data_IF_217076258525
#
_entry.id   IF_217076258525
#
_cell.length_a   1.000
_cell.length_b   1.000
_cell.length_c   1.000
_cell.angle_alpha   90.00
_cell.angle_beta   90.00
_cell.angle_gamma   90.00
#
_symmetry.space_group_name_H-M   'P 1'
#
loop_
_entity.id
_entity.type
_entity.pdbx_description
1 polymer ?
#
# COMPACT_ATOMS: atom_id res chain seq x y z
N UNK A 1 13.58 -66.17 -10.27
CA UNK A 1 12.70 -64.61 -11.41
C UNK A 1 11.08 -64.74 -10.85
N UNK A 2 10.68 -65.79 -11.28
CA UNK A 2 9.36 -65.59 -10.46
C UNK A 2 8.74 -65.16 -9.50
N UNK A 3 9.43 -65.23 -8.23
CA UNK A 3 8.99 -64.93 -6.83
C UNK A 3 9.49 -63.38 -6.53
N UNK A 4 10.28 -63.08 -7.73
CA UNK A 4 10.59 -61.20 -7.42
C UNK A 4 9.73 -60.61 -8.49
N UNK A 5 8.61 -60.84 -9.30
CA UNK A 5 8.22 -60.44 -10.16
C UNK A 5 6.88 -59.97 -9.52
N UNK A 6 6.31 -61.24 -8.41
CA UNK A 6 5.18 -61.32 -7.59
C UNK A 6 4.97 -60.14 -6.24
N UNK A 7 6.47 -60.02 -6.09
CA UNK A 7 6.82 -58.82 -4.74
C UNK A 7 6.99 -57.74 -5.63
N UNK A 8 7.27 -57.49 -6.93
CA UNK A 8 7.32 -56.18 -7.71
C UNK A 8 6.03 -55.45 -7.51
N UNK A 9 4.88 -56.63 -8.42
CA UNK A 9 3.70 -56.34 -8.80
C UNK A 9 2.63 -56.18 -7.36
N UNK A 10 2.92 -56.56 -6.65
CA UNK A 10 2.40 -56.33 -5.21
C UNK A 10 2.44 -55.02 -4.82
N UNK A 11 4.03 -54.78 -4.62
CA UNK A 11 4.28 -52.95 -3.76
C UNK A 11 4.01 -52.37 -5.30
N UNK A 12 3.88 -52.47 -6.52
CA UNK A 12 3.20 -51.35 -7.64
C UNK A 12 1.48 -50.95 -6.84
N UNK A 13 1.21 -52.21 -6.58
CA UNK A 13 -0.09 -52.12 -6.29
C UNK A 13 -0.82 -52.08 -5.44
N UNK A 14 0.38 -51.75 -4.29
CA UNK A 14 0.33 -51.03 -2.71
C UNK A 14 0.62 -49.53 -2.86
N UNK A 15 1.30 -49.10 -4.32
CA UNK A 15 1.90 -47.51 -4.42
C UNK A 15 0.29 -47.01 -5.07
N UNK A 16 0.04 -47.94 -6.00
CA UNK A 16 -1.43 -47.24 -6.61
C UNK A 16 -2.41 -47.46 -5.86
N UNK A 17 -2.62 -48.21 -5.20
CA UNK A 17 -3.63 -48.84 -3.88
C UNK A 17 -3.37 -46.88 -3.31
N UNK A 18 -2.07 -46.41 -2.73
CA UNK A 18 -2.02 -45.26 -1.73
C UNK A 18 -2.79 -43.68 -2.53
N UNK A 19 -2.94 -44.12 -3.86
CA UNK A 19 -3.14 -42.49 -5.04
C UNK A 19 -4.64 -42.64 -5.09
N UNK A 20 -5.38 -43.51 -4.83
CA UNK A 20 -6.84 -43.53 -4.67
C UNK A 20 -7.68 -43.54 -3.92
N UNK A 21 -6.84 -43.14 -2.67
CA UNK A 21 -7.85 -42.56 -1.33
C UNK A 21 -7.49 -41.44 -0.84
N UNK A 22 -7.96 -40.06 -1.79
CA UNK A 22 -7.85 -38.51 -0.98
C UNK A 22 -8.39 -38.01 -2.36
N UNK A 23 -9.33 -37.14 -2.28
CA UNK A 23 -9.79 -36.10 -3.31
C UNK A 23 -9.09 -34.74 -3.14
N UNK A 24 -7.86 -35.01 -3.75
CA UNK A 24 -7.04 -33.62 -4.02
C UNK A 24 -7.57 -32.45 -4.61
N UNK A 25 -7.71 -31.21 -4.11
CA UNK A 25 -8.14 -30.08 -4.78
C UNK A 25 -6.92 -29.93 -5.96
N UNK A 26 -7.75 -29.56 -6.72
CA UNK A 26 -6.54 -29.45 -8.35
C UNK A 26 -6.98 -28.69 -8.87
N UNK A 27 -6.29 -27.31 -9.22
CA UNK A 27 -6.53 -25.93 -9.61
C UNK A 27 -5.77 -26.08 -11.15
N UNK A 28 -6.43 -25.75 -12.05
CA UNK A 28 -5.72 -25.47 -13.25
C UNK A 28 -5.96 -24.42 -14.02
N UNK A 29 -4.95 -24.21 -15.13
CA UNK A 29 -5.42 -22.88 -15.62
C UNK A 29 -4.92 -22.67 -17.23
N UNK A 30 -5.85 -21.95 -18.14
CA UNK A 30 -5.55 -21.86 -18.95
C UNK A 30 -5.01 -20.80 -19.76
N UNK A 31 -4.30 -19.96 -20.25
CA UNK A 31 -3.55 -18.89 -20.91
C UNK A 31 -2.85 -19.36 -22.24
N UNK A 32 -2.70 -18.27 -23.22
CA UNK A 32 -2.53 -18.14 -24.36
C UNK A 32 -0.67 -18.67 -24.07
N UNK A 33 0.10 -19.37 -25.04
CA UNK A 33 1.66 -18.73 -24.81
C UNK A 33 2.23 -17.99 -25.59
N UNK A 34 1.59 -17.02 -26.72
CA UNK A 34 2.32 -15.72 -27.12
C UNK A 34 1.07 -14.97 -27.01
N UNK A 35 1.20 -13.61 -26.79
CA UNK A 35 0.31 -12.37 -27.10
C UNK A 35 1.14 -11.66 -27.68
N UNK A 36 0.26 -10.31 -27.97
CA UNK A 36 0.71 -9.35 -28.84
C UNK A 36 0.71 -8.10 -27.86
N UNK A 37 1.65 -7.06 -27.36
CA UNK A 37 2.00 -5.80 -26.96
C UNK A 37 0.55 -5.25 -27.15
N UNK A 38 -0.02 -4.31 -26.34
CA UNK A 38 -1.27 -3.77 -26.54
C UNK A 38 -2.18 -4.13 -26.88
N UNK A 39 -1.92 -5.50 -26.70
CA UNK A 39 -3.32 -6.79 -26.80
C UNK A 39 -4.26 -7.02 -25.54
N UNK A 40 -4.94 -7.85 -25.38
CA UNK A 40 -6.00 -8.58 -24.08
C UNK A 40 -5.87 -9.63 -24.17
N UNK A 41 -5.95 -10.71 -23.57
CA UNK A 41 -5.69 -12.21 -23.31
C UNK A 41 -6.89 -12.78 -22.04
N UNK A 42 -7.50 -13.60 -22.21
CA UNK A 42 -8.61 -13.82 -21.02
C UNK A 42 -7.64 -15.15 -20.47
N UNK A 43 -7.46 -15.42 -19.14
CA UNK A 43 -7.47 -16.34 -18.52
C UNK A 43 -8.39 -16.70 -17.73
N UNK A 44 -8.38 -18.37 -18.11
CA UNK A 44 -9.61 -19.29 -17.41
C UNK A 44 -8.64 -20.19 -16.44
N UNK A 45 -9.41 -20.21 -15.23
CA UNK A 45 -9.20 -20.78 -14.23
C UNK A 45 -10.21 -21.48 -13.67
N UNK A 46 -10.02 -22.96 -13.65
CA UNK A 46 -10.47 -24.42 -13.46
C UNK A 46 -10.07 -25.05 -11.99
N UNK A 47 -11.23 -24.73 -10.94
CA UNK A 47 -10.90 -25.32 -9.67
C UNK A 47 -11.68 -26.94 -9.62
N UNK A 48 -11.40 -28.15 -9.18
CA UNK A 48 -11.83 -29.22 -8.70
C UNK A 48 -11.98 -29.36 -7.18
N UNK A 49 -12.97 -29.05 -6.54
CA UNK A 49 -12.91 -28.80 -4.89
C UNK A 49 -13.08 -30.08 -4.02
N UNK A 50 -12.80 -31.32 -4.54
CA UNK A 50 -12.39 -32.35 -3.88
C UNK A 50 -13.87 -32.69 -2.37
N UNK A 51 -14.74 -31.87 -2.42
CA UNK A 51 -15.69 -31.78 -1.20
C UNK A 51 -15.32 -30.58 -0.38
N UNK A 52 -14.11 -29.66 -0.47
CA UNK A 52 -14.21 -28.44 0.22
C UNK A 52 -15.24 -27.54 0.00
N UNK A 53 -16.03 -26.87 1.14
CA UNK A 53 -16.83 -25.83 1.17
C UNK A 53 -16.54 -24.47 1.60
N UNK A 54 -15.98 -24.59 2.49
CA UNK A 54 -15.34 -23.69 3.18
C UNK A 54 -14.78 -22.17 2.78
N UNK A 55 -14.16 -21.48 3.56
CA UNK A 55 -13.19 -19.82 2.89
C UNK A 55 -12.16 -20.28 1.98
N UNK A 56 -11.80 -19.93 1.01
CA UNK A 56 -10.76 -20.10 0.33
C UNK A 56 -10.12 -18.77 -0.83
N UNK A 57 -9.09 -19.44 -1.48
CA UNK A 57 -9.01 -18.51 -1.78
C UNK A 57 -7.75 -18.37 -2.85
N UNK A 58 -7.90 -18.00 -4.02
CA UNK A 58 -6.93 -17.76 -5.10
C UNK A 58 -6.24 -16.71 -5.49
N UNK A 59 -4.86 -16.86 -5.56
CA UNK A 59 -3.58 -15.74 -5.46
C UNK A 59 -3.03 -16.12 -6.75
N UNK A 60 -2.39 -14.97 -7.43
CA UNK A 60 -1.87 -14.90 -8.87
C UNK A 60 -0.55 -13.53 -8.75
N UNK A 61 0.60 -13.59 -9.06
CA UNK A 61 1.23 -12.56 -9.10
C UNK A 61 1.46 -12.06 -10.73
N UNK A 62 1.21 -10.83 -11.08
CA UNK A 62 1.51 -10.48 -12.20
C UNK A 62 3.03 -9.85 -12.73
N UNK A 63 3.84 -9.51 -13.50
CA UNK A 63 4.75 -8.71 -13.75
C UNK A 63 4.00 -7.18 -14.19
N UNK A 64 5.22 -6.41 -13.42
CA UNK A 64 4.79 -5.06 -13.89
C UNK A 64 4.45 -4.72 -14.91
N UNK A 65 3.97 -3.80 -15.73
CA UNK A 65 3.21 -3.25 -17.14
C UNK A 65 2.03 -4.26 -17.65
N UNK A 66 1.66 -5.10 -16.65
CA UNK A 66 0.38 -6.41 -16.94
C UNK A 66 -0.53 -5.66 -15.92
N UNK A 67 -2.18 -5.36 -16.46
CA UNK A 67 -3.34 -5.28 -15.59
C UNK A 67 -4.08 -6.38 -15.99
N UNK A 68 -5.02 -6.47 -14.59
CA UNK A 68 -6.15 -7.71 -15.14
C UNK A 68 -7.60 -6.98 -14.65
N UNK A 69 -8.34 -7.91 -14.94
CA UNK A 69 -10.18 -7.25 -14.83
C UNK A 69 -10.90 -8.57 -14.82
N UNK A 70 -12.06 -8.44 -14.08
CA UNK A 70 -12.93 -9.91 -14.14
C UNK A 70 -13.48 -9.93 -15.09
N UNK A 71 -13.69 -11.09 -15.85
CA UNK A 71 -14.86 -10.73 -17.17
C UNK A 71 -16.13 -12.33 -16.31
N UNK A 72 -15.31 -13.01 -15.93
CA UNK A 72 -16.91 -13.76 -15.37
C UNK A 72 -16.09 -14.25 -13.56
N UNK A 73 -17.42 -14.54 -13.26
CA UNK A 73 -17.31 -14.10 -11.59
C UNK A 73 -17.73 -15.83 -11.32
N UNK A 74 -17.29 -16.10 -10.36
CA UNK A 74 -17.52 -17.61 -9.91
C UNK A 74 -18.25 -17.36 -8.13
N UNK A 75 -19.15 -15.92 -8.18
CA UNK A 75 -19.37 -16.01 -6.75
C UNK A 75 -17.88 -15.64 -5.42
N UNK A 76 -17.12 -15.16 -6.12
CA UNK A 76 -15.94 -14.68 -5.52
C UNK A 76 -15.41 -13.55 -5.42
N UNK A 77 -15.01 -12.51 -4.21
CA UNK A 77 -14.80 -11.24 -4.32
C UNK A 77 -13.57 -11.21 -5.22
N UNK A 78 -12.97 -10.35 -6.80
CA UNK A 78 -12.04 -10.15 -7.11
C UNK A 78 -11.43 -9.20 -7.08
N UNK A 79 -9.76 -9.07 -6.41
CA UNK A 79 -9.35 -7.65 -6.86
C UNK A 79 -8.18 -7.76 -7.00
N UNK A 80 -7.29 -6.88 -7.67
CA UNK A 80 -6.36 -6.55 -8.57
C UNK A 80 -5.60 -5.42 -8.22
N UNK A 81 -4.69 -5.21 -7.29
CA UNK A 81 -3.86 -4.66 -6.24
C UNK A 81 -2.59 -5.19 -6.26
N UNK A 82 -1.66 -4.05 -5.77
CA UNK A 82 -0.40 -4.71 -5.76
C UNK A 82 0.74 -5.73 -6.81
N UNK A 83 0.00 -5.09 -8.04
CA UNK A 83 0.45 -6.61 -9.00
C UNK A 83 -0.23 -8.07 -8.96
N UNK A 84 -1.14 -8.41 -7.86
CA UNK A 84 -1.90 -9.84 -7.45
C UNK A 84 -3.35 -9.55 -7.98
N UNK A 85 -3.48 -10.66 -8.60
CA UNK A 85 -5.08 -11.14 -8.68
C UNK A 85 -4.93 -12.25 -7.93
N UNK A 86 -6.43 -11.17 -6.96
CA UNK A 86 -7.06 -12.43 -5.62
C UNK A 86 -8.45 -12.73 -6.15
N UNK A 87 -8.88 -13.67 -5.58
CA UNK A 87 -10.11 -14.01 -5.68
C UNK A 87 -10.54 -14.98 -4.55
N UNK A 88 -11.55 -14.11 -3.40
CA UNK A 88 -11.57 -14.67 -2.01
C UNK A 88 -12.95 -15.32 -2.01
N UNK A 89 -13.40 -16.29 -1.68
CA UNK A 89 -14.30 -17.14 -0.81
C UNK A 89 -14.62 -17.01 -0.04
N UNK A 90 -15.88 -16.45 1.03
CA UNK A 90 -16.24 -16.48 2.20
C UNK A 90 -16.54 -18.43 2.36
N UNK A 91 -17.32 -18.85 1.43
CA UNK A 91 -17.09 -20.06 0.93
C UNK A 91 -17.65 -20.31 -0.34
N UNK A 92 -16.98 -21.85 -0.43
CA UNK A 92 -16.95 -21.97 -1.96
C UNK A 92 -18.32 -22.53 -2.21
N UNK A 93 -18.88 -22.16 -3.48
CA UNK A 93 -20.78 -22.58 -4.38
C UNK A 93 -20.09 -24.55 -4.20
N UNK A 94 -21.76 -24.87 -4.06
CA UNK A 94 -21.76 -25.98 -4.05
C UNK A 94 -21.53 -27.09 -5.05
N UNK A 95 -21.45 -26.47 -6.55
CA UNK A 95 -20.41 -27.24 -7.65
C UNK A 95 -19.64 -27.91 -7.41
N UNK A 96 -18.93 -28.98 -8.15
CA UNK A 96 -17.99 -29.60 -8.13
C UNK A 96 -16.88 -28.96 -8.48
N UNK A 97 -16.82 -28.66 -9.28
CA UNK A 97 -15.98 -27.92 -10.57
C UNK A 97 -16.54 -26.26 -10.11
N UNK A 98 -15.44 -25.18 -10.28
CA UNK A 98 -15.61 -23.88 -10.23
C UNK A 98 -14.41 -22.99 -11.22
N UNK A 99 -15.20 -22.42 -11.96
CA UNK A 99 -14.64 -21.90 -13.17
C UNK A 99 -14.73 -20.46 -13.04
N UNK A 100 -13.61 -19.25 -13.09
CA UNK A 100 -14.00 -18.27 -13.19
C UNK A 100 -12.43 -17.66 -14.13
N UNK A 101 -13.25 -16.46 -14.71
CA UNK A 101 -12.33 -16.25 -15.96
C UNK A 101 -12.07 -14.48 -15.73
N UNK A 102 -11.08 -13.90 -16.10
CA UNK A 102 -10.45 -12.62 -15.50
C UNK A 102 -9.71 -12.18 -17.11
N UNK A 103 -9.59 -11.38 -17.45
CA UNK A 103 -8.53 -10.69 -18.72
C UNK A 103 -7.19 -9.85 -18.25
N UNK A 104 -6.51 -10.23 -19.48
CA UNK A 104 -5.09 -9.60 -18.71
C UNK A 104 -4.77 -8.65 -19.74
N UNK A 105 -4.57 -7.62 -19.83
CA UNK A 105 -4.18 -6.28 -20.58
C UNK A 105 -2.46 -6.03 -20.41
N UNK A 106 -1.92 -6.12 -21.42
CA UNK A 106 -0.20 -6.25 -21.87
C UNK A 106 -0.30 -4.89 -21.95
N UNK A 107 0.43 -4.08 -21.37
CA UNK A 107 1.14 -2.79 -22.05
C UNK A 107 1.70 -2.55 -23.60
N UNK A 108 1.55 -1.62 -24.34
CA UNK A 108 2.20 -1.47 -25.90
C UNK A 108 3.78 -1.88 -25.80
N UNK A 109 4.44 -1.12 -24.74
CA UNK A 109 5.84 -1.06 -24.87
C UNK A 109 6.62 -2.13 -24.56
N UNK A 110 5.30 -3.59 -24.01
CA UNK A 110 6.29 -4.74 -23.39
C UNK A 110 7.10 -5.53 -24.31
N UNK A 111 8.22 -6.39 -24.58
CA UNK A 111 8.73 -7.35 -25.22
C UNK A 111 9.00 -8.80 -24.23
N UNK A 112 9.13 -9.53 -24.58
CA UNK A 112 10.39 -10.54 -23.88
C UNK A 112 9.21 -11.47 -23.56
N UNK A 113 9.46 -12.56 -22.10
CA UNK A 113 8.70 -13.37 -21.49
C UNK A 113 8.55 -13.75 -20.27
N UNK A 114 7.08 -14.17 -20.02
CA UNK A 114 7.10 -14.07 -18.29
C UNK A 114 6.62 -15.34 -18.10
N UNK A 115 6.27 -15.98 -17.09
CA UNK A 115 5.42 -16.89 -15.88
C UNK A 115 4.26 -16.88 -15.30
N UNK A 116 3.30 -17.58 -15.28
CA UNK A 116 2.06 -17.01 -15.21
C UNK A 116 1.50 -18.29 -14.31
N UNK A 117 1.82 -18.14 -12.73
CA UNK A 117 1.49 -19.12 -12.20
C UNK A 117 0.58 -19.03 -11.31
N UNK A 118 -0.06 -19.66 -10.03
CA UNK A 118 -0.76 -19.13 -9.10
C UNK A 118 -1.12 -19.86 -7.89
N UNK A 119 -1.49 -20.01 -6.94
CA UNK A 119 -1.81 -20.47 -5.70
C UNK A 119 -3.57 -20.66 -5.24
N UNK A 120 -3.71 -21.30 -5.04
CA UNK A 120 -4.85 -21.83 -4.55
C UNK A 120 -5.40 -22.05 -2.90
N UNK A 121 -5.31 -21.69 -2.04
CA UNK A 121 -5.13 -21.91 -0.72
C UNK A 121 -7.21 -22.11 -0.07
N UNK A 122 -6.80 -23.12 1.15
CA UNK A 122 -7.94 -23.21 1.37
C UNK A 122 -8.42 -24.05 2.64
N UNK A 123 -9.64 -24.07 3.94
CA UNK A 123 -8.96 -24.48 5.11
C UNK A 123 -10.16 -26.46 4.87
N UNK A 124 -9.07 -27.56 5.14
CA UNK A 124 -9.76 -28.65 5.72
C UNK A 124 -9.69 -29.17 6.83
N UNK A 125 -9.99 -29.37 7.34
CA UNK A 125 -10.38 -29.73 8.57
C UNK A 125 -9.62 -28.74 10.09
N UNK A 126 -10.12 -27.22 9.58
CA UNK A 126 -9.42 -26.71 10.61
C UNK A 126 -7.69 -26.35 9.97
N UNK A 127 -7.23 -27.02 9.31
CA UNK A 127 -5.98 -26.94 8.40
C UNK A 127 -5.68 -25.72 6.89
N UNK A 128 -4.65 -24.92 6.76
CA UNK A 128 -4.77 -24.27 5.81
C UNK A 128 -3.81 -25.33 4.90
N UNK A 129 -4.55 -25.30 3.90
CA UNK A 129 -3.74 -26.25 2.47
C UNK A 129 -3.90 -25.27 1.65
N UNK A 130 -2.85 -25.63 0.87
CA UNK A 130 -2.61 -25.06 -0.74
C UNK A 130 -2.57 -26.02 -1.91
N UNK A 131 -2.91 -25.69 -3.06
CA UNK A 131 -2.62 -26.18 -4.43
C UNK A 131 -2.39 -24.92 -5.56
N UNK A 132 -0.87 -25.13 -6.23
CA UNK A 132 -0.43 -24.90 -6.86
C UNK A 132 -1.15 -24.74 -8.37
N UNK A 133 -0.82 -23.87 -9.34
CA UNK A 133 -1.11 -23.98 -10.17
C UNK A 133 0.11 -23.89 -11.35
N UNK A 134 0.20 -24.72 -12.02
CA UNK A 134 0.94 -25.30 -13.19
C UNK A 134 1.52 -24.32 -14.11
N UNK A 135 3.20 -23.33 -13.77
CA UNK A 135 3.28 -22.03 -14.62
C UNK A 135 3.04 -21.80 -15.77
N UNK A 136 2.33 -21.35 -16.49
CA UNK A 136 2.59 -21.12 -18.17
C UNK A 136 3.58 -20.13 -18.22
N UNK A 137 4.40 -20.26 -19.56
CA UNK A 137 5.18 -19.41 -20.10
C UNK A 137 4.39 -18.52 -20.96
N UNK A 138 4.34 -17.50 -21.02
CA UNK A 138 4.22 -16.49 -21.93
C UNK A 138 5.02 -15.69 -22.33
N UNK A 139 4.94 -15.46 -24.04
CA UNK A 139 5.60 -14.69 -24.80
C UNK A 139 5.48 -13.80 -25.25
N UNK A 140 6.01 -12.32 -25.31
CA UNK A 140 5.19 -11.17 -25.66
C UNK A 140 5.72 -10.75 -26.84
N UNK A 141 5.10 -10.82 -28.11
CA UNK A 141 5.12 -9.91 -29.61
C UNK A 141 5.62 -8.35 -29.35
N UNK A 142 6.35 -8.04 -29.19
CA UNK A 142 6.33 -6.57 -29.12
C UNK A 142 6.04 -5.45 -30.57
N UNK A 143 5.00 -4.43 -29.79
CA UNK A 143 4.28 -3.71 -30.84
C UNK A 143 4.89 -3.19 -32.21
N UNK A 144 4.41 -3.27 -33.30
CA UNK A 144 5.04 -2.84 -34.50
C UNK A 144 4.76 -1.47 -34.68
N UNK A 145 3.96 -0.73 -33.77
CA UNK A 145 3.33 0.24 -33.45
C UNK A 145 4.25 1.45 -32.39
N UNK A 146 5.30 1.06 -32.56
CA UNK A 146 6.13 1.79 -30.96
C UNK A 146 7.18 1.80 -31.41
N UNK A 147 8.03 2.53 -31.44
CA UNK A 147 9.60 2.75 -31.95
C UNK A 147 10.01 1.54 -30.70
N UNK A 148 11.07 1.38 -31.73
CA UNK A 148 11.71 0.11 -31.26
C UNK A 148 12.67 0.51 -29.89
N UNK A 149 12.87 2.29 -29.73
CA UNK A 149 13.94 2.53 -28.70
C UNK A 149 13.10 2.53 -27.19
N UNK A 150 11.48 2.96 -27.84
CA UNK A 150 10.63 2.85 -26.48
C UNK A 150 10.12 1.38 -26.32
N UNK A 151 10.64 0.32 -26.76
CA UNK A 151 10.14 -1.02 -26.12
C UNK A 151 11.56 -1.68 -25.14
N UNK A 152 10.50 -1.78 -24.17
CA UNK A 152 11.27 -2.69 -22.90
C UNK A 152 10.83 -4.32 -22.63
N UNK A 153 11.88 -4.15 -22.25
CA UNK A 153 11.93 -6.02 -21.92
C UNK A 153 11.33 -6.67 -20.45
N UNK A 154 10.10 -7.23 -20.49
CA UNK A 154 9.22 -7.03 -19.29
C UNK A 154 9.92 -7.60 -17.89
N UNK A 155 11.04 -8.49 -17.84
CA UNK A 155 12.34 -9.09 -16.69
C UNK A 155 12.84 -7.87 -16.36
N UNK A 156 13.22 -6.97 -17.24
CA UNK A 156 14.31 -5.76 -17.13
C UNK A 156 13.29 -4.88 -16.61
N UNK A 157 11.77 -4.16 -16.97
CA UNK A 157 10.99 -3.35 -16.30
C UNK A 157 10.72 -4.02 -14.63
N UNK A 158 10.43 -5.12 -14.45
CA UNK A 158 10.47 -5.62 -13.07
C UNK A 158 11.62 -4.80 -12.26
N UNK A 159 12.83 -4.82 -12.65
CA UNK A 159 13.91 -4.09 -11.76
C UNK A 159 14.04 -2.89 -11.77
N UNK A 160 13.03 -2.17 -13.15
CA UNK A 160 13.40 -0.77 -12.83
C UNK A 160 12.26 -0.24 -11.79
N UNK A 161 12.53 1.11 -10.58
CA UNK A 161 12.27 1.12 -9.96
C UNK A 161 11.29 2.00 -10.63
N UNK A 162 9.76 1.45 -10.35
CA UNK A 162 8.74 2.20 -11.22
C UNK A 162 8.60 3.82 -10.64
N UNK A 163 8.75 4.01 -11.84
CA UNK A 163 8.66 5.24 -12.23
C UNK A 163 7.30 5.76 -11.60
N UNK A 164 7.14 6.52 -10.22
CA UNK A 164 5.57 6.58 -9.48
C UNK A 164 5.67 7.97 -10.19
N UNK A 165 4.56 7.92 -11.17
CA UNK A 165 3.71 9.04 -11.82
C UNK A 165 3.95 10.34 -10.71
N UNK A 166 4.76 10.96 -11.44
CA UNK A 166 4.97 12.07 -10.51
C UNK A 166 3.79 12.28 -9.75
N UNK A 167 3.44 12.55 -8.40
CA UNK A 167 2.78 12.78 -7.61
C UNK A 167 1.58 14.19 -7.66
N UNK A 168 2.34 14.75 -8.34
CA UNK A 168 1.75 15.80 -9.07
C UNK A 168 0.40 15.35 -10.03
N UNK A 169 0.51 14.58 -10.84
CA UNK A 169 -0.54 13.80 -12.02
C UNK A 169 -1.48 12.90 -10.97
N UNK A 170 -0.71 12.66 -10.05
CA UNK A 170 -2.37 11.49 -9.24
C UNK A 170 -2.75 12.45 -8.51
N UNK A 171 -2.46 13.78 -7.69
CA UNK A 171 -2.79 14.95 -7.15
C UNK A 171 -4.07 15.55 -7.65
N UNK A 172 -3.51 15.90 -9.06
CA UNK A 172 -4.38 16.80 -10.24
C UNK A 172 -6.00 16.16 -9.65
N UNK A 173 -6.71 15.45 -9.61
CA UNK A 173 -7.92 15.01 -9.52
C UNK A 173 -9.06 15.08 -8.19
N UNK A 174 -7.67 15.48 -7.54
CA UNK A 174 -8.47 15.46 -5.88
C UNK A 174 -8.66 17.16 -5.70
N UNK A 175 -10.40 17.39 -5.05
CA UNK A 175 -10.91 18.75 -5.22
C UNK A 175 -11.43 18.28 -3.87
N UNK A 176 -11.65 20.31 -2.79
CA UNK A 176 -12.56 19.85 -2.31
C UNK A 176 -13.00 21.51 -2.26
N UNK A 177 -14.46 21.33 -2.37
CA UNK A 177 -15.28 22.83 -2.88
C UNK A 177 -16.04 23.00 -1.80
N UNK A 178 -16.08 24.19 -1.34
CA UNK A 178 -17.32 25.04 -0.54
C UNK A 178 -18.68 25.37 -1.24
N UNK A 179 -19.84 24.99 -1.14
CA UNK A 179 -20.87 25.51 -0.95
C UNK A 179 -20.71 26.93 -0.25
N UNK A 180 -21.38 28.38 -1.13
CA UNK A 180 -21.36 29.43 -0.51
C UNK A 180 -22.67 29.10 0.89
N UNK A 181 -22.33 29.56 2.32
CA UNK A 181 -22.87 29.00 3.43
C UNK A 181 -24.27 29.84 2.99
N UNK A 182 -24.91 29.00 3.54
CA UNK A 182 -26.66 28.98 3.36
C UNK A 182 -27.14 29.31 4.52
N UNK A 183 -27.77 30.22 4.53
CA UNK A 183 -28.72 30.69 6.42
C UNK A 183 -29.91 29.41 6.14
N UNK A 184 -30.20 28.89 7.57
CA UNK A 184 -31.02 27.75 7.44
C UNK A 184 -32.37 28.28 8.18
N UNK A 185 -32.62 29.54 8.49
CA UNK A 185 -33.29 30.16 8.82
C UNK A 185 -33.82 29.65 10.59
N UNK A 186 -33.13 29.50 11.09
CA UNK A 186 -33.28 29.27 12.78
C UNK A 186 -31.64 30.12 13.22
N UNK A 187 -32.17 30.92 14.07
CA UNK A 187 -31.07 31.92 14.59
C UNK A 187 -30.29 32.24 13.96
N UNK A 188 -29.87 32.91 13.04
CA UNK A 188 -29.17 32.69 11.58
C UNK A 188 -28.19 31.99 11.90
N UNK A 189 -28.34 30.64 11.59
CA UNK A 189 -27.34 29.36 11.40
C UNK A 189 -27.09 29.53 10.17
N UNK A 190 -25.93 29.28 9.59
CA UNK A 190 -24.92 29.12 8.31
C UNK A 190 -24.84 27.53 8.51
N UNK A 191 -25.18 27.02 7.24
CA UNK A 191 -25.45 25.75 6.97
C UNK A 191 -24.29 26.09 6.18
N UNK A 192 -22.78 25.03 6.62
CA UNK A 192 -21.43 24.96 5.56
C UNK A 192 -21.70 23.55 5.03
N UNK A 193 -21.61 23.37 3.34
CA UNK A 193 -21.30 22.11 3.00
C UNK A 193 -20.05 21.90 1.73
N UNK A 194 -19.39 20.55 1.88
CA UNK A 194 -18.01 20.60 1.37
C UNK A 194 -17.81 18.98 0.89
N UNK A 195 -18.04 19.45 -0.71
CA UNK A 195 -17.77 18.67 -1.55
C UNK A 195 -16.45 17.86 -1.89
N UNK A 196 -16.28 16.61 -1.41
CA UNK A 196 -14.81 15.63 -1.56
C UNK A 196 -14.68 15.31 -2.82
N UNK A 197 -14.29 15.52 -3.96
CA UNK A 197 -13.71 14.52 -4.65
C UNK A 197 -12.57 13.89 -4.69
N UNK A 198 -12.37 12.89 -4.09
CA UNK A 198 -11.22 12.19 -3.20
C UNK A 198 -10.26 11.45 -4.80
N UNK A 199 -10.60 11.35 -6.05
CA UNK A 199 -9.54 10.58 -6.93
C UNK A 199 -9.29 9.89 -6.32
N UNK A 200 -7.96 9.43 -6.26
CA UNK A 200 -7.38 7.90 -5.95
C UNK A 200 -6.46 7.74 -4.74
N UNK A 201 -6.58 8.92 -3.71
CA UNK A 201 -6.54 8.85 -2.02
C UNK A 201 -7.77 7.88 -1.46
N UNK A 202 -7.27 6.79 -0.86
CA UNK A 202 -8.59 6.11 0.33
C UNK A 202 -8.53 6.11 1.57
N UNK A 203 -6.73 6.76 1.96
CA UNK A 203 -6.99 6.09 3.79
C UNK A 203 -7.10 7.58 4.27
N UNK A 204 -6.08 8.00 5.17
CA UNK A 204 -5.88 9.01 5.71
C UNK A 204 -6.33 10.37 5.04
N UNK A 205 -7.32 11.27 5.04
CA UNK A 205 -7.20 12.50 5.20
C UNK A 205 -8.03 13.71 6.36
N UNK A 206 -7.64 14.75 6.06
CA UNK A 206 -7.92 15.61 6.89
C UNK A 206 -8.58 17.13 6.30
N UNK A 207 -9.87 17.47 6.74
CA UNK A 207 -10.20 18.82 6.30
C UNK A 207 -9.94 19.61 7.06
N UNK A 208 -9.60 21.11 7.14
CA UNK A 208 -9.04 22.00 8.45
C UNK A 208 -9.66 23.23 7.90
N UNK A 209 -10.77 24.07 8.45
CA UNK A 209 -11.33 25.07 7.81
C UNK A 209 -10.92 26.27 9.12
N UNK A 210 -10.70 27.52 9.01
CA UNK A 210 -10.72 28.23 9.54
C UNK A 210 -11.74 29.37 9.71
N UNK A 211 -11.94 29.19 10.84
CA UNK A 211 -13.85 30.00 11.35
C UNK A 211 -13.94 31.67 12.22
N UNK A 212 -14.32 32.59 11.21
CA UNK A 212 -14.05 33.84 12.19
C UNK A 212 -14.35 33.87 14.13
N UNK A 213 -13.89 34.56 14.35
CA UNK A 213 -14.66 34.78 15.83
C UNK A 213 -16.07 34.94 15.53
N UNK A 214 -16.98 34.79 16.96
CA UNK A 214 -18.14 34.89 17.28
C UNK A 214 -19.00 33.81 16.29
N UNK A 215 -18.54 32.99 16.59
CA UNK A 215 -19.18 31.53 15.78
C UNK A 215 -18.60 30.44 16.61
N UNK A 216 -19.61 29.59 17.01
CA UNK A 216 -19.37 28.24 16.99
C UNK A 216 -19.86 27.12 15.85
N UNK A 217 -18.95 26.02 15.63
CA UNK A 217 -19.01 25.05 14.93
C UNK A 217 -19.96 23.82 15.40
N UNK A 218 -21.13 23.45 14.76
CA UNK A 218 -21.41 22.08 15.36
C UNK A 218 -21.31 21.09 13.86
N UNK A 219 -20.94 19.65 13.80
CA UNK A 219 -21.13 18.84 12.76
C UNK A 219 -22.67 18.53 12.36
N UNK A 220 -22.80 17.97 11.20
CA UNK A 220 -24.04 18.10 10.86
C UNK A 220 -23.94 16.63 10.07
N UNK A 221 -23.03 16.08 9.19
CA UNK A 221 -22.79 15.04 8.54
C UNK A 221 -21.38 15.23 8.35
N UNK A 222 -20.59 14.00 9.23
CA UNK A 222 -19.17 13.98 8.88
C UNK A 222 -18.49 12.83 7.91
N UNK A 223 -19.53 12.17 7.29
CA UNK A 223 -19.35 10.96 6.78
C UNK A 223 -17.74 9.90 7.47
N UNK A 224 -18.21 9.55 8.56
CA UNK A 224 -17.36 8.48 8.81
C UNK A 224 -15.59 9.51 9.77
N UNK A 225 -16.02 10.99 9.29
CA UNK A 225 -15.03 11.65 9.89
C UNK A 225 -15.06 11.71 11.60
N UNK A 226 -14.21 11.62 12.22
CA UNK A 226 -14.03 12.64 13.18
C UNK A 226 -14.02 14.26 13.56
N UNK A 227 -15.13 14.61 13.72
CA UNK A 227 -15.22 15.91 13.99
C UNK A 227 -15.02 16.54 14.88
N UNK A 228 -13.85 17.41 14.99
CA UNK A 228 -13.43 18.24 15.99
C UNK A 228 -13.53 19.87 15.81
N UNK A 229 -14.41 20.66 16.36
CA UNK A 229 -13.89 22.17 16.59
C UNK A 229 -13.57 22.63 17.92
N UNK A 230 -12.32 23.54 17.77
CA UNK A 230 -11.58 24.09 18.56
C UNK A 230 -10.39 25.30 18.66
N UNK A 231 -10.74 26.12 19.24
CA UNK A 231 -9.35 27.24 18.88
C UNK A 231 -9.65 27.64 17.20
N UNK A 232 -11.21 28.43 17.11
CA UNK A 232 -11.66 28.67 16.08
C UNK A 232 -11.06 27.42 14.59
N UNK A 233 -11.10 26.51 14.89
CA UNK A 233 -10.76 25.52 13.95
C UNK A 233 -11.52 24.66 13.74
N UNK A 234 -12.68 24.20 12.69
CA UNK A 234 -13.27 22.86 12.01
C UNK A 234 -12.02 22.00 11.60
N UNK A 235 -12.43 20.88 12.27
CA UNK A 235 -11.67 19.75 11.70
C UNK A 235 -12.29 18.34 11.57
N UNK A 236 -12.34 17.87 10.13
CA UNK A 236 -12.85 16.77 9.90
C UNK A 236 -11.71 15.44 9.56
N UNK A 237 -11.08 14.42 10.09
CA UNK A 237 -9.92 13.41 10.33
C UNK A 237 -10.57 12.05 9.90
N UNK A 238 -10.35 11.84 9.01
CA UNK A 238 -10.19 10.35 8.34
C UNK A 238 -9.01 9.51 8.57
N UNK A 239 -8.97 8.32 8.95
CA UNK A 239 -8.44 7.01 9.30
C UNK A 239 -8.53 6.55 8.24
N UNK A 240 -9.57 6.23 7.53
CA UNK A 240 -10.48 5.51 6.06
C UNK A 240 -11.17 6.64 5.55
N UNK A 241 -11.29 7.13 4.10
CA UNK A 241 -12.20 7.83 3.67
C UNK A 241 -13.25 6.48 3.25
N UNK A 242 -14.63 7.68 3.29
CA UNK A 242 -15.86 7.17 2.06
C UNK A 242 -15.44 6.14 1.15
N UNK A 243 -16.09 4.71 0.72
CA UNK A 243 -15.95 4.34 -0.59
C UNK A 243 -16.19 5.11 -1.62
N UNK A 244 -16.88 5.88 -1.75
CA UNK A 244 -17.87 6.79 -2.70
C UNK A 244 -16.77 7.94 -3.35
N UNK A 245 -16.23 7.92 -4.80
CA UNK A 245 -15.66 8.56 -5.25
C UNK A 245 -15.53 10.32 -4.79
N UNK A 246 -16.92 10.77 -4.66
CA UNK A 246 -17.30 11.51 -4.00
C UNK A 246 -18.51 11.74 -3.16
N UNK A 247 -17.95 12.67 -2.09
CA UNK A 247 -18.96 12.56 -0.41
C UNK A 247 -19.08 13.94 -0.26
N UNK A 248 -20.15 14.26 0.79
CA UNK A 248 -20.35 15.81 1.12
C UNK A 248 -20.32 15.49 2.95
N UNK A 249 -19.68 16.19 3.18
CA UNK A 249 -19.45 16.42 5.01
C UNK A 249 -20.51 17.98 5.15
N UNK A 250 -20.75 18.17 6.39
CA UNK A 250 -21.71 19.65 6.42
C UNK A 250 -21.48 19.64 7.98
N UNK A 251 -21.61 21.10 8.56
CA UNK A 251 -21.57 21.55 9.51
C UNK A 251 -22.55 22.69 9.48
N UNK A 252 -22.82 23.02 10.45
CA UNK A 252 -23.38 24.49 11.54
C UNK A 252 -22.47 25.30 11.87
N UNK A 253 -22.65 26.51 11.31
CA UNK A 253 -21.86 27.88 11.87
C UNK A 253 -23.31 28.29 12.59
N UNK A 254 -22.98 28.81 14.40
CA UNK A 254 -24.02 29.31 15.10
C UNK A 254 -23.20 30.68 15.77
N UNK A 255 -23.96 31.51 15.53
CA UNK A 255 -23.71 32.91 15.60
C UNK A 255 -23.25 32.91 17.26
N UNK A 256 -22.28 33.31 18.18
CA UNK A 256 -22.46 33.40 19.45
C UNK A 256 -23.13 34.76 20.03
N UNK A 257 -23.82 34.75 20.79
CA UNK A 257 -24.57 36.09 21.35
C UNK A 257 -25.26 36.72 19.95
N UNK A 258 -25.68 36.20 18.94
CA UNK A 258 -26.30 37.00 17.82
C UNK A 258 -25.34 38.15 16.89
N UNK A 259 -24.56 37.56 17.16
CA UNK A 259 -23.39 38.65 16.53
C UNK A 259 -22.42 37.97 15.86
N UNK A 260 -23.31 37.19 14.27
CA UNK A 260 -22.33 36.71 13.09
C UNK A 260 -23.13 37.56 12.02
N UNK A 261 -21.76 37.87 11.32
CA UNK A 261 -22.37 38.80 10.22
C UNK A 261 -22.94 37.80 9.04
N UNK A 262 -23.64 38.26 8.37
CA UNK A 262 -24.54 37.81 7.21
C UNK A 262 -22.99 36.99 6.05
N UNK A 263 -22.11 37.51 6.36
CA UNK A 263 -21.32 37.07 4.99
C UNK A 263 -19.94 36.60 5.85
N UNK A 264 -19.61 35.64 5.96
CA UNK A 264 -18.57 34.60 6.58
C UNK A 264 -17.42 34.52 5.81
N UNK A 265 -16.41 35.26 5.74
CA UNK A 265 -14.58 34.76 5.20
C UNK A 265 -14.31 33.47 5.72
N UNK A 266 -14.26 32.32 5.08
CA UNK A 266 -14.00 31.16 5.41
C UNK A 266 -12.42 30.99 4.75
N UNK A 267 -11.46 30.28 5.32
CA UNK A 267 -10.58 29.50 4.57
C UNK A 267 -10.54 28.01 5.44
N UNK A 268 -9.68 27.20 3.85
CA UNK A 268 -9.90 25.99 4.65
C UNK A 268 -8.53 25.23 3.92
N UNK A 269 -8.04 23.63 4.41
CA UNK A 269 -7.41 22.90 3.87
C UNK A 269 -7.51 21.75 3.57
N UNK A 270 -7.91 20.78 2.17
CA UNK A 270 -7.73 19.09 2.51
C UNK A 270 -6.36 18.72 2.47
N UNK A 271 -6.12 18.10 3.33
CA UNK A 271 -5.08 17.21 3.40
C UNK A 271 -5.26 16.02 3.28
N UNK A 272 -4.52 15.13 2.52
CA UNK A 272 -4.68 13.82 2.34
C UNK A 272 -3.59 13.15 1.94
N UNK A 273 -3.51 11.48 2.02
CA UNK A 273 -2.24 10.68 1.79
C UNK A 273 -2.39 9.93 0.59
N UNK A 274 -0.97 9.94 -0.50
CA UNK A 274 -1.15 9.23 -1.31
C UNK A 274 0.04 9.01 -1.82
N UNK A 275 0.12 7.46 -1.64
CA UNK A 275 1.82 6.96 -1.35
C UNK A 275 1.69 6.96 -0.27
N UNK A 276 3.14 7.48 0.36
CA UNK A 276 3.46 7.73 1.34
C UNK A 276 4.03 9.51 1.59
N UNK A 277 2.73 10.26 0.57
CA UNK A 277 3.15 11.86 0.95
C UNK A 277 2.23 12.61 1.03
N UNK A 278 2.03 13.52 1.71
CA UNK A 278 0.67 14.06 2.24
C UNK A 278 0.64 15.05 1.19
N UNK A 279 -0.70 15.58 0.65
CA UNK A 279 -0.98 16.42 -0.04
C UNK A 279 -1.39 17.55 0.53
N UNK A 280 -1.74 18.66 0.29
CA UNK A 280 -2.74 19.65 0.68
C UNK A 280 -3.44 20.39 -0.58
N UNK A 281 -4.08 20.76 -0.39
CA UNK A 281 -5.34 21.43 -1.47
C UNK A 281 -6.19 22.56 -1.01
N UNK A 282 -5.95 23.48 -1.46
CA UNK A 282 -7.19 24.90 -0.49
C UNK A 282 -8.58 24.00 -1.08
N UNK A 283 -9.47 24.34 -0.64
CA UNK A 283 -10.68 24.76 0.10
C UNK A 283 -11.26 25.65 -0.97
N UNK A 284 -12.04 25.89 -1.99
CA UNK A 284 -12.19 26.67 -2.94
C UNK A 284 -13.73 26.93 -2.84
N UNK A 285 -14.05 27.85 -2.41
CA UNK A 285 -15.48 28.84 -2.23
C UNK A 285 -16.37 28.86 -3.61
N UNK A 286 -17.47 27.91 -3.85
CA UNK A 286 -18.55 28.42 -5.26
C UNK A 286 -19.69 28.58 -4.95
N UNK A 287 -20.51 29.34 -5.41
CA UNK A 287 -21.45 29.28 -5.19
C UNK A 287 -22.46 28.38 -6.05
N UNK A 288 -22.75 27.13 -5.66
CA UNK A 288 -23.53 26.23 -5.73
C UNK A 288 -24.35 25.32 -5.18
N UNK A 289 -25.35 24.83 -5.50
CA UNK A 289 -26.32 24.22 -4.68
C UNK A 289 -25.79 22.80 -4.47
N UNK A 290 -25.05 22.36 -3.73
CA UNK A 290 -25.14 21.06 -3.68
C UNK A 290 -26.20 20.06 -2.77
N UNK A 291 -26.60 20.77 -2.58
CA UNK A 291 -28.28 19.54 -2.04
C UNK A 291 -29.32 19.08 -3.22
N UNK A 292 -28.98 19.42 -4.40
CA UNK A 292 -29.25 19.28 -5.74
C UNK A 292 -28.25 18.51 -6.55
N UNK A 293 -27.96 17.39 -6.44
CA UNK A 293 -26.60 16.52 -7.06
C UNK A 293 -27.10 16.07 -8.47
N UNK A 294 -26.85 16.80 -9.48
CA UNK A 294 -27.19 16.13 -11.07
C UNK A 294 -25.85 16.06 -11.65
N UNK A 295 -25.77 14.93 -11.27
CA UNK A 295 -24.48 14.47 -12.10
C UNK A 295 -23.25 15.47 -13.09
N UNK A 296 -24.14 15.78 -14.31
CA UNK A 296 -23.40 16.88 -15.02
C UNK A 296 -23.30 18.11 -14.43
N UNK A 297 -24.01 18.70 -13.43
CA UNK A 297 -23.59 20.26 -12.84
C UNK A 297 -22.28 19.99 -12.59
N UNK A 298 -21.76 18.52 -11.30
CA UNK A 298 -20.56 18.35 -10.53
C UNK A 298 -19.99 18.30 -11.39
N UNK A 299 -19.40 17.59 -12.57
CA UNK A 299 -18.63 17.33 -13.80
C UNK A 299 -18.37 18.89 -14.35
N UNK A 300 -19.29 19.84 -14.49
CA UNK A 300 -19.22 20.51 -14.88
C UNK A 300 -18.44 22.20 -14.01
N UNK A 301 -18.43 21.44 -12.81
CA UNK A 301 -18.55 22.22 -11.70
C UNK A 301 -16.71 22.31 -11.26
N UNK A 302 -16.45 20.48 -11.62
CA UNK A 302 -15.17 20.27 -11.62
C UNK A 302 -13.81 20.61 -12.47
N UNK A 303 -14.47 20.70 -13.73
CA UNK A 303 -14.30 21.05 -14.81
C UNK A 303 -13.47 22.91 -15.02
N UNK A 304 -14.40 23.32 -14.02
CA UNK A 304 -14.11 24.74 -14.13
C UNK A 304 -12.87 25.05 -13.22
N UNK A 305 -12.14 24.20 -12.57
CA UNK A 305 -11.45 24.46 -11.65
C UNK A 305 -10.23 24.64 -12.07
N UNK A 306 -9.12 25.29 -12.55
CA UNK A 306 -7.78 24.69 -12.61
C UNK A 306 -7.45 23.37 -11.93
N UNK A 307 -6.46 22.77 -12.38
CA UNK A 307 -5.32 22.04 -11.90
C UNK A 307 -4.73 22.34 -10.48
N UNK A 308 -4.74 22.09 -9.34
CA UNK A 308 -4.37 22.65 -8.15
C UNK A 308 -2.45 22.78 -8.65
N UNK A 309 -2.50 24.24 -8.48
CA UNK A 309 -1.56 25.05 -8.46
C UNK A 309 -0.41 24.55 -7.02
N UNK A 310 0.67 23.50 -7.50
CA UNK A 310 1.29 22.69 -6.07
C UNK A 310 2.63 24.00 -5.37
N UNK A 311 1.79 24.35 -4.61
CA UNK A 311 2.95 25.27 -3.39
C UNK A 311 3.57 23.99 -3.22
N UNK A 312 5.25 24.24 -3.44
CA UNK A 312 6.07 23.63 -2.80
C UNK A 312 6.30 24.42 -1.25
N UNK A 313 6.48 23.42 -0.40
CA UNK A 313 6.88 24.05 1.36
C UNK A 313 7.79 25.59 1.08
N UNK A 314 7.51 26.55 1.05
CA UNK A 314 8.21 27.74 1.18
C UNK A 314 9.42 26.87 2.81
N UNK A 315 10.51 27.39 2.21
CA UNK A 315 12.12 27.08 2.23
C UNK A 315 11.83 28.52 3.33
N UNK A 316 12.32 27.84 4.55
CA UNK A 316 12.97 29.04 5.41
C UNK A 316 14.61 28.35 5.99
N UNK A 317 15.65 28.68 4.70
CA UNK A 317 17.02 28.79 5.34
C UNK A 317 17.36 27.78 5.37
N UNK A 318 18.59 26.42 4.84
CA UNK A 318 19.42 26.53 5.79
C UNK A 318 20.53 26.25 4.02
N UNK A 319 21.32 27.31 4.01
CA UNK A 319 22.15 27.42 2.82
C UNK A 319 23.28 26.09 2.97
N UNK A 320 22.96 25.49 1.49
CA UNK A 320 24.76 24.73 1.36
C UNK A 320 25.06 24.87 0.05
N UNK A 321 26.16 26.52 0.21
CA UNK A 321 27.05 26.41 -0.45
C UNK A 321 28.84 26.27 -0.07
N UNK A 322 29.10 25.31 -0.34
CA UNK A 322 30.71 24.78 -0.88
C UNK A 322 30.54 23.99 -2.29
N UNK A 323 31.00 24.83 -3.54
CA UNK A 323 31.42 24.99 -4.56
C UNK A 323 32.33 25.34 -5.00
N UNK A 324 33.66 26.41 -4.63
CA UNK A 324 34.15 27.04 -5.61
C UNK A 324 34.33 27.31 -6.73
N UNK A 325 34.17 27.82 -7.27
CA UNK A 325 34.33 27.77 -9.16
C UNK A 325 36.11 27.62 -9.28
N UNK A 326 36.75 27.70 -10.42
CA UNK A 326 37.59 27.38 -11.06
C UNK A 326 39.14 27.05 -11.05
N UNK A 327 39.10 25.55 -11.61
CA UNK A 327 40.83 25.98 -12.45
C UNK A 327 40.65 24.40 -13.11
N UNK A 328 40.91 24.61 -14.98
CA UNK A 328 41.10 24.59 -16.03
C UNK A 328 42.19 23.12 -15.55
N UNK A 329 41.96 21.99 -16.40
CA UNK A 329 43.02 20.68 -17.57
C UNK A 329 43.01 19.39 -16.06
N UNK A 330 42.60 18.44 -16.87
CA UNK A 330 43.70 17.41 -16.35
C UNK A 330 43.05 15.79 -16.54
N UNK A 331 43.00 15.65 -17.75
CA UNK A 331 43.09 13.61 -18.38
C UNK A 331 42.58 12.67 -17.46
N UNK A 332 41.96 12.10 -18.56
CA UNK A 332 41.05 10.73 -18.34
C UNK A 332 42.28 9.83 -18.06
N UNK A 333 41.66 8.87 -16.57
CA UNK A 333 42.50 7.78 -16.34
C UNK A 333 41.50 6.47 -16.90
N UNK A 334 41.81 5.26 -18.11
CA UNK A 334 41.52 4.14 -17.78
C UNK A 334 41.61 3.46 -16.54
N UNK A 335 39.72 2.81 -16.23
CA UNK A 335 40.13 1.81 -15.49
C UNK A 335 39.87 0.66 -15.75
N UNK A 336 40.90 -0.26 -15.45
CA UNK A 336 40.96 -1.86 -15.84
C UNK A 336 40.17 -2.75 -14.79
N UNK A 337 39.09 -3.25 -15.25
CA UNK A 337 38.40 -4.22 -14.58
C UNK A 337 39.17 -5.93 -14.17
N UNK A 338 39.57 -5.88 -12.68
CA UNK A 338 40.01 -7.53 -12.31
C UNK A 338 38.52 -8.04 -11.95
N UNK A 339 38.02 -9.11 -12.66
CA UNK A 339 37.62 -10.21 -11.96
C UNK A 339 37.73 -11.13 -10.85
N UNK A 340 36.82 -11.06 -9.64
CA UNK A 340 37.10 -11.46 -8.86
C UNK A 340 36.23 -13.10 -8.31
N UNK A 341 36.81 -14.10 -8.81
CA UNK A 341 35.96 -15.81 -8.77
C UNK A 341 35.29 -15.93 -7.16
N UNK A 342 34.03 -16.12 -7.66
CA UNK A 342 32.92 -16.49 -6.61
C UNK A 342 33.59 -17.81 -5.84
N UNK A 343 33.41 -17.73 -4.33
CA UNK A 343 33.80 -18.98 -3.65
C UNK A 343 32.45 -19.18 -2.75
N UNK A 344 32.01 -20.73 -2.44
CA UNK A 344 30.64 -21.21 -3.00
C UNK A 344 29.96 -20.89 -1.00
N UNK A 345 28.81 -21.01 -1.21
CA UNK A 345 27.83 -20.49 -0.02
C UNK A 345 27.68 -22.17 0.62
N UNK A 346 28.11 -21.66 2.18
CA UNK A 346 28.06 -22.99 2.93
C UNK A 346 26.28 -22.95 3.48
N UNK A 347 25.74 -23.66 3.37
CA UNK A 347 24.34 -24.36 3.89
C UNK A 347 24.42 -23.57 5.37
N UNK A 348 23.12 -23.08 6.02
CA UNK A 348 22.70 -22.52 7.54
C UNK A 348 21.20 -23.54 7.79
N UNK A 349 21.20 -23.58 9.17
CA UNK A 349 20.33 -24.95 9.79
C UNK A 349 20.59 -24.54 10.93
N UNK A 350 19.44 -24.53 11.97
CA UNK A 350 18.34 -24.15 12.22
C UNK A 350 17.31 -23.20 12.78
N UNK A 351 16.31 -22.88 12.63
CA UNK A 351 15.04 -21.65 12.90
C UNK A 351 14.96 -21.77 13.98
N UNK A 352 14.90 -22.79 14.88
CA UNK A 352 14.70 -22.87 16.15
C UNK A 352 14.71 -21.98 17.55
N UNK A 353 15.42 -20.69 17.27
CA UNK A 353 15.74 -19.99 18.47
C UNK A 353 15.31 -18.53 18.10
N UNK A 354 14.27 -18.32 17.27
CA UNK A 354 13.89 -17.22 16.74
C UNK A 354 12.99 -17.07 17.58
N UNK A 355 11.84 -17.80 17.82
CA UNK A 355 10.46 -16.95 18.50
C UNK A 355 11.25 -16.27 19.88
N UNK A 356 11.99 -16.65 20.44
CA UNK A 356 12.59 -16.33 22.05
C UNK A 356 13.25 -14.86 21.80
N UNK A 357 13.14 -14.28 20.66
CA UNK A 357 13.35 -12.84 20.22
C UNK A 357 12.11 -11.86 19.19
N UNK A 358 11.11 -12.21 18.91
CA UNK A 358 9.73 -11.82 18.40
C UNK A 358 9.60 -10.84 19.31
N UNK A 359 9.06 -9.96 18.73
CA UNK A 359 8.51 -8.46 19.29
C UNK A 359 7.24 -9.26 19.64
N UNK A 360 7.05 -8.52 21.43
CA UNK A 360 5.50 -8.68 22.01
C UNK A 360 4.80 -7.74 21.42
N UNK A 361 3.19 -7.88 20.94
CA UNK A 361 3.25 -6.13 20.60
C UNK A 361 2.48 -5.78 22.33
N UNK A 362 2.68 -4.67 22.67
CA UNK A 362 2.25 -3.63 23.62
C UNK A 362 1.08 -2.74 23.22
N UNK A 363 0.40 -2.72 24.09
CA UNK A 363 -0.68 -1.55 24.33
C UNK A 363 -0.73 -0.21 23.62
N UNK A 364 -1.22 0.22 22.93
CA UNK A 364 -1.07 2.02 22.66
C UNK A 364 -0.32 2.04 21.98
N UNK A 365 -0.04 3.90 21.42
CA UNK A 365 1.02 3.67 20.58
C UNK A 365 2.79 3.84 21.78
N UNK A 366 3.53 3.55 20.96
CA UNK A 366 5.01 3.41 21.43
C UNK A 366 6.07 3.28 20.42
N UNK A 367 7.30 3.33 20.52
CA UNK A 367 8.68 3.49 19.86
C UNK A 367 9.38 2.67 19.74
N UNK A 368 10.41 2.02 19.28
CA UNK A 368 11.18 1.21 18.82
C UNK A 368 12.67 1.80 18.28
N UNK A 369 13.57 1.64 18.30
CA UNK A 369 14.73 2.08 17.78
C UNK A 369 15.18 0.66 16.47
N UNK A 370 15.13 0.92 15.71
CA UNK A 370 15.16 -0.32 14.47
C UNK A 370 16.77 0.20 14.13
N UNK A 371 17.49 -1.16 14.29
CA UNK A 371 19.11 -1.57 14.09
C UNK A 371 19.37 -2.10 13.00
N UNK A 372 18.50 -2.87 12.43
CA UNK A 372 18.87 -4.05 11.20
C UNK A 372 17.70 -4.07 10.42
N UNK A 373 17.97 -4.48 9.39
CA UNK A 373 17.05 -5.25 8.48
C UNK A 373 17.36 -6.17 7.17
N UNK A 374 16.81 -7.14 6.93
CA UNK A 374 17.12 -8.05 6.06
C UNK A 374 16.21 -9.29 5.68
N UNK A 375 16.72 -9.59 4.24
CA UNK A 375 15.47 -10.79 3.94
C UNK A 375 15.95 -12.10 4.47
N UNK A 376 16.61 -12.19 5.19
CA UNK A 376 17.04 -13.70 5.73
C UNK A 376 17.34 -13.61 7.35
N UNK A 377 16.83 -14.37 7.92
CA UNK A 377 17.24 -14.09 9.39
C UNK A 377 18.57 -14.11 9.84
N UNK A 378 18.90 -13.21 11.29
CA UNK A 378 20.83 -13.24 11.21
C UNK A 378 20.83 -14.00 12.55
N UNK A 379 21.89 -14.61 13.13
CA UNK A 379 21.87 -14.79 14.52
C UNK A 379 22.34 -13.60 15.14
N UNK A 380 21.15 -13.40 16.14
CA UNK A 380 20.97 -11.79 16.52
C UNK A 380 22.40 -11.81 17.75
N UNK A 381 22.49 -13.38 18.63
CA UNK A 381 23.60 -12.98 19.41
C UNK A 381 24.46 -12.60 19.44
N UNK A 382 25.09 -13.17 17.62
CA UNK A 382 26.64 -13.22 17.34
C UNK A 382 26.85 -12.09 16.59
N UNK A 383 25.81 -11.19 15.58
CA UNK A 383 25.82 -10.19 14.91
C UNK A 383 25.59 -8.74 16.08
N UNK A 384 24.97 -8.76 16.38
CA UNK A 384 24.85 -7.65 17.20
C UNK A 384 25.95 -7.30 18.63
N UNK A 385 26.50 -8.48 19.21
CA UNK A 385 27.75 -8.59 19.61
C UNK A 385 29.04 -7.83 18.89
N UNK A 386 29.38 -8.54 17.63
CA UNK A 386 30.02 -7.91 16.38
C UNK A 386 29.46 -6.27 16.82
N UNK A 387 28.76 -5.67 16.60
CA UNK A 387 28.21 -4.29 15.96
C UNK A 387 28.21 -3.50 17.56
N UNK A 388 28.47 -4.44 19.11
CA UNK A 388 28.57 -3.63 20.53
C UNK A 388 27.46 -2.69 20.24
N UNK A 389 26.52 -3.80 20.11
CA UNK A 389 24.78 -3.45 20.62
C UNK A 389 24.76 -4.76 21.97
N UNK A 390 24.88 -4.02 23.05
CA UNK A 390 24.43 -4.81 24.43
C UNK A 390 22.97 -4.92 24.75
N UNK A 391 22.14 -4.03 24.21
CA UNK A 391 20.95 -4.11 23.92
C UNK A 391 19.94 -5.52 23.97
N UNK A 392 18.71 -5.42 24.28
CA UNK A 392 18.19 -6.36 24.24
C UNK A 392 17.57 -5.96 22.69
N UNK A 393 17.73 -6.97 21.69
CA UNK A 393 16.82 -6.76 20.00
C UNK A 393 15.80 -7.62 20.43
N UNK A 394 14.66 -7.35 19.85
CA UNK A 394 13.77 -7.48 19.40
C UNK A 394 13.19 -8.02 17.67
N UNK A 395 12.82 -8.79 17.17
CA UNK A 395 12.62 -9.20 15.70
C UNK A 395 10.91 -8.81 15.61
N UNK A 396 10.75 -8.30 14.37
CA UNK A 396 9.58 -8.43 13.78
C UNK A 396 9.89 -9.31 12.47
N UNK A 397 8.80 -9.66 11.82
CA UNK A 397 8.60 -9.78 10.18
C UNK A 397 7.70 -9.16 9.98
N UNK A 398 7.96 -8.35 8.65
CA UNK A 398 7.16 -7.43 7.87
C UNK A 398 7.79 -8.16 6.43
N UNK A 399 6.47 -8.03 4.96
CA UNK A 399 6.48 -7.78 4.14
C UNK A 399 7.88 -8.97 4.09
N UNK A 400 7.76 -10.27 4.51
CA UNK A 400 9.30 -11.18 3.67
C UNK A 400 10.89 -10.33 4.58
N UNK A 401 10.28 -9.24 5.39
CA UNK A 401 11.86 -8.88 6.20
C UNK A 401 11.73 -9.58 7.49
N UNK A 402 12.78 -9.37 7.92
CA UNK A 402 12.98 -9.52 9.13
C UNK A 402 13.69 -8.45 9.65
N UNK A 403 12.85 -7.27 10.56
CA UNK A 403 13.67 -6.47 11.41
C UNK A 403 14.07 -6.28 12.81
N UNK A 404 15.03 -5.79 13.15
CA UNK A 404 16.02 -5.86 14.30
C UNK A 404 15.29 -4.22 15.18
N UNK A 405 15.35 -4.40 16.35
CA UNK A 405 14.52 -3.21 16.81
C UNK A 405 15.38 -3.40 18.37
N UNK A 406 15.12 -1.92 19.32
CA UNK A 406 15.99 -2.10 20.68
C UNK A 406 14.53 -1.01 21.45
N UNK A 407 14.85 -1.59 22.67
CA UNK A 407 14.30 -0.50 23.44
C UNK A 407 12.40 -0.36 23.04
N UNK A 408 11.75 -0.05 24.35
CA UNK A 408 10.39 0.53 23.74
C UNK A 408 9.93 1.48 24.87
N UNK A 409 9.35 2.79 23.63
CA UNK A 409 9.42 4.17 24.54
C UNK A 409 8.03 4.90 23.92
N UNK A 410 7.58 5.64 24.79
CA UNK A 410 5.55 5.99 24.92
C UNK A 410 6.15 8.16 24.41
N UNK A 411 7.32 8.02 24.64
CA UNK A 411 7.75 9.37 24.05
C UNK A 411 8.68 9.41 22.77
N UNK A 412 8.14 10.28 21.23
CA UNK A 412 9.36 10.36 19.92
C UNK A 412 10.40 10.82 20.06
N UNK A 413 10.24 11.66 21.54
CA UNK A 413 12.25 12.40 21.24
C UNK A 413 13.01 11.43 22.44
N UNK A 414 12.05 10.54 23.67
CA UNK A 414 12.86 9.12 24.01
C UNK A 414 13.47 8.27 23.21
N UNK A 415 12.73 8.09 22.19
CA UNK A 415 13.50 6.69 20.67
C UNK A 415 14.69 7.47 20.00
N UNK A 416 14.46 9.11 19.84
CA UNK A 416 15.18 9.52 18.89
C UNK A 416 16.38 10.25 19.68
N UNK A 417 16.48 10.43 20.90
CA UNK A 417 17.63 10.42 21.83
C UNK A 417 18.40 9.15 22.17
N UNK A 418 17.41 8.25 22.48
CA UNK A 418 18.17 6.54 22.20
C UNK A 418 19.04 6.09 20.70
N UNK A 419 18.29 6.46 19.62
CA UNK A 419 18.71 6.61 18.46
C UNK A 419 20.10 7.28 18.30
N UNK A 420 20.00 8.15 18.45
CA UNK A 420 21.61 8.89 18.95
C UNK A 420 22.66 8.68 19.81
N UNK A 421 22.33 7.91 20.87
CA UNK A 421 22.95 7.64 21.77
C UNK A 421 23.69 5.79 20.84
N UNK A 422 22.86 4.93 20.13
CA UNK A 422 23.08 4.42 19.54
C UNK A 422 24.31 4.16 18.28
N UNK A 423 24.08 5.42 17.56
CA UNK A 423 25.18 6.29 16.39
C UNK A 423 26.31 6.43 17.37
N UNK A 424 26.06 6.88 18.52
CA UNK A 424 28.03 7.27 19.41
C UNK A 424 28.56 5.74 19.76
N UNK A 425 27.48 4.90 20.47
CA UNK A 425 28.06 4.13 21.13
C UNK A 425 28.08 2.94 20.38
N UNK A 426 28.20 2.11 19.61
CA UNK A 426 27.85 1.13 18.58
C UNK A 426 28.52 1.54 16.88
N UNK A 427 28.84 0.63 16.39
CA UNK A 427 29.03 0.44 15.39
C UNK A 427 28.16 0.52 14.23
N UNK A 428 26.77 0.93 14.76
CA UNK A 428 25.46 1.22 13.57
C UNK A 428 25.44 2.71 13.68
N UNK A 429 25.57 3.23 12.56
CA UNK A 429 24.90 4.56 12.11
C UNK A 429 23.72 4.73 11.42
N UNK A 430 22.95 3.93 10.61
CA UNK A 430 21.52 3.73 9.62
C UNK A 430 20.71 3.67 10.82
N UNK A 431 20.54 3.30 12.09
CA UNK A 431 19.72 3.39 12.92
C UNK A 431 18.33 4.68 12.90
N UNK A 432 17.41 3.44 12.94
CA UNK A 432 15.82 5.36 12.73
C UNK A 432 14.75 5.16 13.61
N UNK A 433 13.92 5.34 14.11
CA UNK A 433 13.32 5.08 15.13
C UNK A 433 12.13 4.74 14.06
N UNK A 434 11.06 3.92 14.83
CA UNK A 434 9.98 3.09 14.12
C UNK A 434 9.44 2.98 15.10
N UNK A 435 7.82 3.64 14.50
CA UNK A 435 6.34 3.58 15.70
C UNK A 435 5.56 2.50 15.47
N UNK A 436 4.66 2.05 16.96
CA UNK A 436 4.14 1.08 16.78
C UNK A 436 2.80 1.71 17.13
N UNK A 437 1.22 0.78 17.40
CA UNK A 437 0.44 1.21 17.59
C UNK A 437 -0.70 -0.31 17.67
N UNK A 438 -0.90 -0.71 19.23
CA UNK A 438 -1.23 -2.03 19.77
C UNK A 438 -0.70 -3.26 19.08
N UNK A 439 0.94 -3.07 18.47
CA UNK A 439 1.41 -4.45 18.37
C UNK A 439 1.80 -4.06 16.75
N UNK A 440 0.94 -2.82 16.19
CA UNK A 440 1.21 -2.92 14.17
C UNK A 440 1.80 -1.55 14.40
N UNK A 441 2.76 -2.11 13.30
CA UNK A 441 3.76 -0.78 12.66
C UNK A 441 2.97 0.14 12.30
N UNK A 442 3.54 1.56 12.53
CA UNK A 442 2.99 2.77 11.81
C UNK A 442 3.47 3.60 11.30
N UNK A 443 3.78 4.48 10.80
CA UNK A 443 4.82 5.98 10.58
C UNK A 443 5.06 6.60 11.90
N UNK A 444 5.88 7.00 12.29
CA UNK A 444 6.05 7.89 12.95
C UNK A 444 5.00 9.08 13.14
N UNK A 445 5.18 10.31 11.80
CA UNK A 445 3.96 10.81 11.86
C UNK A 445 2.59 10.83 12.23
N UNK A 446 2.24 9.34 11.88
CA UNK A 446 1.08 8.74 12.40
C UNK A 446 0.92 8.85 13.91
N UNK A 447 1.99 8.24 14.58
CA UNK A 447 2.21 8.02 16.17
C UNK A 447 2.42 9.67 16.94
N UNK A 448 2.45 10.26 16.31
CA UNK A 448 3.09 11.72 16.24
C UNK A 448 1.72 12.38 16.70
N UNK A 449 0.77 12.02 15.48
CA UNK A 449 -0.85 12.76 15.70
C UNK A 449 -1.56 12.05 16.60
N UNK A 450 -1.27 10.50 16.49
CA UNK A 450 -2.28 9.97 17.42
C UNK A 450 -1.59 10.42 19.11
N UNK A 451 -0.73 10.50 19.58
CA UNK A 451 -0.06 10.92 20.93
C UNK A 451 -0.17 12.51 20.90
N UNK A 452 -0.43 13.15 19.70
CA UNK A 452 0.00 14.60 20.13
C UNK A 452 1.16 15.39 20.19
N UNK A 453 2.10 14.14 20.04
CA UNK A 453 3.59 14.47 20.16
C UNK A 453 4.21 15.06 19.20
N UNK A 454 5.15 16.17 19.48
CA UNK A 454 6.33 17.10 18.54
C UNK A 454 6.92 16.20 17.84
N UNK A 455 7.42 16.65 16.92
CA UNK A 455 8.59 16.35 15.97
C UNK A 455 9.65 17.20 16.44
N UNK A 456 10.84 16.07 17.21
CA UNK A 456 12.03 16.70 17.13
C UNK A 456 13.08 15.96 16.34
N UNK A 457 13.73 17.21 15.70
CA UNK A 457 15.14 16.98 14.47
C UNK A 457 16.07 15.83 15.13
#
# INVERSE_FOLDING_TARGET
MARLFIVIINIIGIMLAGILGGGNVLVTMKAPSRVDAGSEFDVEVLLKKAGVDGFARFQQELPLGLTAELIESSLGDFTFEDQKVKVVWLKLPAAKELRFVYRIRVDERLKGSFNLGGVFSYIENNERKTSSVQAAQISITPSTRINPSLIVDINEFQNVIPVQAPVSMLASNVKCIRQTPIPTGEANDLLVKLLVNKGNAQKFAKIEEDIPQGFQAEVVDAKDAIFTFKDQKVKFLWMSMPPDPRFIVSYRLIPINGNGEAVVSLSGKFSYLVGEATRVVDIIQKDVDLGNLDPKSIEGLLASIPGAEIAAPSSSNFSSSFTSAGSDGGIDIPVQYQVIPEKSKKIAQPEQNMMLYMLEPEKGVYYRVQVAAGHKPINIKRYFLRHNVTYEVRTEKHEGWYKYSIGSFKEYKEARDFRVQIWNTTKINDAFVAAYNNGVRITVQEALMITNQTWFR
#
